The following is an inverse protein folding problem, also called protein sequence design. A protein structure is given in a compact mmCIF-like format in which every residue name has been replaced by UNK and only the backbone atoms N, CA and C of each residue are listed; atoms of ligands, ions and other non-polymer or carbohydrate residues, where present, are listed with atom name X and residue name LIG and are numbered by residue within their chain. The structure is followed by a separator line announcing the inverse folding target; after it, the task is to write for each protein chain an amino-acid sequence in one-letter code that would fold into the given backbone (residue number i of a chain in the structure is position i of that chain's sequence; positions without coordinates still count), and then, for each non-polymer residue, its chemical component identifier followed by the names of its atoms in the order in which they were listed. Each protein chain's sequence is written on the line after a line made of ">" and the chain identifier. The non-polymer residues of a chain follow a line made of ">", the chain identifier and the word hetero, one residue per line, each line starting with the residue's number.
data_IF_586865737570
#
_entry.id   IF_586865737570
#
_cell.length_a   1.000
_cell.length_b   1.000
_cell.length_c   1.000
_cell.angle_alpha   90.00
_cell.angle_beta   90.00
_cell.angle_gamma   90.00
#
_symmetry.space_group_name_H-M   'P 1'
#
loop_
_entity.id
_entity.type
_entity.pdbx_description
1 polymer ?
#
# COMPACT_ATOMS: atom_id res chain seq x y z
N UNK A 1 -19.70 70.31 25.93
CA UNK A 1 -19.40 69.01 26.43
C UNK A 1 -19.25 67.84 25.37
N UNK A 2 -18.33 67.69 24.55
CA UNK A 2 -18.22 66.26 23.34
C UNK A 2 -17.77 65.11 24.25
N UNK A 3 -18.87 64.17 24.13
CA UNK A 3 -18.68 62.75 24.54
C UNK A 3 -18.14 61.95 23.21
N UNK A 4 -16.58 61.89 23.65
CA UNK A 4 -15.81 61.16 22.16
C UNK A 4 -16.24 59.43 22.71
N UNK A 5 -16.94 58.73 22.10
CA UNK A 5 -17.15 57.39 21.93
C UNK A 5 -15.55 56.63 21.37
N UNK A 6 -15.06 56.19 21.92
CA UNK A 6 -13.96 55.04 21.49
C UNK A 6 -14.44 53.87 21.34
N UNK A 7 -15.03 53.79 19.92
CA UNK A 7 -14.83 52.09 19.61
C UNK A 7 -13.70 51.69 19.83
N UNK A 8 -13.85 50.50 20.49
CA UNK A 8 -12.68 48.95 20.71
C UNK A 8 -13.31 48.22 19.30
N UNK A 9 -12.44 48.92 18.16
CA UNK A 9 -12.39 47.16 17.69
C UNK A 9 -11.75 45.78 17.31
N UNK A 10 -12.33 45.38 18.21
CA UNK A 10 -11.85 43.35 18.06
C UNK A 10 -12.13 43.09 16.58
N UNK A 11 -10.39 42.75 16.40
CA UNK A 11 -9.78 42.03 15.40
C UNK A 11 -9.78 40.47 15.72
N UNK A 12 -10.93 39.78 15.26
CA UNK A 12 -10.88 38.64 15.38
C UNK A 12 -9.61 37.59 14.22
N UNK A 13 -9.13 37.54 14.76
CA UNK A 13 -7.83 36.79 14.34
C UNK A 13 -7.88 35.04 13.82
N UNK A 14 -8.65 34.81 12.66
CA UNK A 14 -8.80 33.43 12.46
C UNK A 14 -7.71 32.69 11.97
N UNK A 15 -7.05 32.40 13.43
CA UNK A 15 -5.82 31.08 12.80
C UNK A 15 -6.42 29.89 12.22
N UNK A 16 -6.45 29.42 10.71
CA UNK A 16 -6.92 28.51 10.28
C UNK A 16 -5.61 27.89 10.38
N UNK A 17 -6.02 26.66 11.65
CA UNK A 17 -4.92 25.56 11.58
C UNK A 17 -5.06 24.49 10.58
N UNK A 18 -4.59 25.03 8.96
CA UNK A 18 -3.94 24.06 8.12
C UNK A 18 -3.34 22.45 8.84
N UNK A 19 -4.30 21.65 9.13
CA UNK A 19 -3.90 20.18 9.17
C UNK A 19 -2.98 20.34 8.02
N UNK A 20 -1.58 20.14 8.01
CA UNK A 20 -0.92 19.21 7.28
C UNK A 20 -1.15 18.40 6.83
N UNK A 21 -1.90 17.67 5.58
CA UNK A 21 -1.94 16.31 5.53
C UNK A 21 -0.77 16.06 5.27
N UNK A 22 -0.51 14.23 6.01
CA UNK A 22 1.02 14.07 6.14
C UNK A 22 0.60 12.69 4.17
N UNK A 23 1.22 13.26 3.52
CA UNK A 23 0.75 12.13 2.01
C UNK A 23 1.66 10.91 2.72
N UNK A 24 0.83 9.54 2.45
CA UNK A 24 1.92 8.69 2.54
C UNK A 24 2.35 8.12 1.37
N UNK A 25 3.00 7.79 1.39
CA UNK A 25 3.80 7.33 0.05
C UNK A 25 4.00 6.12 -0.38
N UNK A 26 3.78 6.21 -1.55
CA UNK A 26 3.69 4.62 -2.53
C UNK A 26 4.94 3.86 -2.01
N UNK A 27 4.45 2.67 -1.95
CA UNK A 27 5.47 1.34 -1.49
C UNK A 27 5.81 1.15 -3.10
N UNK A 28 7.28 1.18 -3.48
CA UNK A 28 7.32 0.97 -4.77
C UNK A 28 9.41 0.08 -4.64
N UNK A 29 9.63 -0.76 -6.17
CA UNK A 29 11.05 -1.15 -6.10
C UNK A 29 11.46 -0.84 -7.12
N UNK A 30 12.78 -0.92 -7.71
CA UNK A 30 13.49 -0.50 -8.74
C UNK A 30 14.00 0.87 -9.62
N UNK A 31 14.25 1.33 -10.35
CA UNK A 31 14.32 2.73 -10.76
C UNK A 31 13.45 3.23 -11.18
N UNK A 32 13.02 4.64 -10.42
CA UNK A 32 11.96 5.24 -10.61
C UNK A 32 11.66 5.79 -12.40
N UNK A 33 12.79 5.27 -13.30
CA UNK A 33 12.97 6.39 -14.38
C UNK A 33 13.09 4.47 -15.22
N UNK A 34 12.75 3.79 -14.86
CA UNK A 34 12.85 2.91 -15.67
C UNK A 34 11.97 2.63 -17.08
N UNK A 35 11.68 2.05 -18.05
CA UNK A 35 11.03 2.52 -19.16
C UNK A 35 9.97 1.72 -18.74
N UNK A 36 10.06 0.03 -18.18
CA UNK A 36 8.74 -0.82 -18.15
C UNK A 36 8.10 -0.06 -16.48
N UNK A 37 7.12 -0.28 -16.45
CA UNK A 37 6.18 0.16 -14.92
C UNK A 37 5.28 -0.64 -14.69
N UNK A 38 5.20 -1.65 -13.56
CA UNK A 38 4.63 -1.99 -13.24
C UNK A 38 3.81 -1.72 -12.16
N UNK A 39 2.61 -2.06 -11.83
CA UNK A 39 1.77 -1.63 -10.58
C UNK A 39 1.09 -2.80 -10.40
N UNK A 40 1.43 -3.89 -9.10
CA UNK A 40 0.56 -4.70 -8.80
C UNK A 40 -0.96 -4.46 -8.07
N UNK A 41 -1.63 -4.78 -7.44
CA UNK A 41 -2.93 -4.38 -6.65
C UNK A 41 -3.26 -5.81 -6.31
N UNK A 42 -3.11 -5.86 -4.56
CA UNK A 42 -2.80 -7.12 -4.11
C UNK A 42 -3.69 -6.86 -2.84
N UNK A 43 -3.96 -7.90 -1.98
CA UNK A 43 -4.59 -7.88 -0.81
C UNK A 43 -3.82 -8.84 0.28
N UNK A 44 -3.79 -8.67 1.47
CA UNK A 44 -2.89 -9.33 2.61
C UNK A 44 -3.40 -10.45 2.80
N UNK A 45 -4.79 -10.79 2.79
CA UNK A 45 -5.26 -11.74 2.73
C UNK A 45 -5.99 -12.77 1.72
N UNK A 46 -4.92 -12.40 0.79
CA UNK A 46 -5.67 -13.67 -0.87
C UNK A 46 -4.61 -14.27 -0.48
N UNK A 47 -4.59 -15.50 -0.99
CA UNK A 47 -3.58 -17.09 -0.91
C UNK A 47 -2.67 -16.40 -2.61
N UNK A 48 -3.63 -16.16 -3.11
CA UNK A 48 -2.96 -16.12 -4.94
C UNK A 48 -1.78 -15.37 -4.78
N UNK A 49 -2.25 -13.51 -4.20
CA UNK A 49 -1.17 -12.93 -3.50
C UNK A 49 0.12 -12.97 -2.82
N UNK A 50 -0.23 -13.79 -1.79
CA UNK A 50 1.06 -14.69 -1.23
C UNK A 50 2.08 -15.48 -1.99
N UNK A 51 1.21 -16.45 -2.70
CA UNK A 51 1.85 -17.46 -4.08
C UNK A 51 2.57 -16.50 -4.96
N UNK A 52 1.87 -14.91 -5.41
CA UNK A 52 3.07 -13.84 -6.14
C UNK A 52 3.95 -13.56 -5.23
N UNK A 53 3.98 -13.40 -4.35
CA UNK A 53 5.15 -12.94 -3.22
C UNK A 53 6.21 -13.95 -3.04
N UNK A 54 5.82 -15.52 -3.13
CA UNK A 54 6.65 -15.94 -3.10
C UNK A 54 7.35 -16.77 -4.08
N UNK A 55 6.43 -17.23 -4.98
CA UNK A 55 6.96 -17.87 -6.41
C UNK A 55 7.22 -16.88 -7.79
N UNK A 56 6.56 -15.40 -7.69
CA UNK A 56 6.67 -14.80 -9.69
C UNK A 56 8.00 -13.72 -8.68
N UNK A 57 7.50 -12.40 -7.52
CA UNK A 57 7.80 -11.59 -7.42
C UNK A 57 9.50 -11.73 -7.27
N UNK A 58 9.88 -12.82 -6.73
CA UNK A 58 11.21 -13.44 -6.81
C UNK A 58 12.55 -12.75 -7.45
N UNK A 59 12.08 -14.02 -9.10
CA UNK A 59 12.42 -13.77 -10.30
C UNK A 59 11.77 -12.35 -10.72
N UNK A 60 10.54 -12.08 -10.74
CA UNK A 60 10.72 -10.73 -11.54
C UNK A 60 11.61 -10.09 -11.17
N UNK A 61 11.88 -9.69 -9.93
CA UNK A 61 12.86 -9.02 -8.93
C UNK A 61 14.30 -9.15 -9.48
N UNK A 62 14.61 -10.34 -9.52
CA UNK A 62 16.19 -10.15 -9.93
C UNK A 62 16.20 -10.26 -11.66
N UNK A 63 15.62 -10.83 -12.38
CA UNK A 63 15.66 -10.27 -13.68
C UNK A 63 15.01 -9.11 -14.37
N UNK A 64 14.01 -8.27 -13.37
CA UNK A 64 13.72 -6.82 -14.10
C UNK A 64 14.02 -5.29 -13.63
N UNK A 65 14.07 -5.83 -11.91
CA UNK A 65 13.94 -4.79 -10.69
C UNK A 65 15.50 -4.47 -10.28
N UNK A 66 16.03 -5.42 -10.07
CA UNK A 66 17.43 -5.46 -9.43
C UNK A 66 18.26 -5.04 -10.87
N UNK A 67 17.65 -5.38 -12.24
CA UNK A 67 18.59 -4.82 -13.06
C UNK A 67 18.18 -3.06 -13.72
N UNK A 68 17.54 -2.51 -13.08
CA UNK A 68 16.88 -1.37 -13.57
C UNK A 68 16.34 -1.22 -14.27
N UNK A 69 15.63 -2.36 -15.48
CA UNK A 69 15.00 -2.33 -16.41
C UNK A 69 13.03 -2.15 -16.07
N UNK A 70 12.93 -2.92 -15.13
CA UNK A 70 11.66 -1.97 -14.62
C UNK A 70 11.65 -1.68 -13.25
N UNK A 71 10.12 -0.62 -13.13
CA UNK A 71 9.81 -0.19 -11.70
C UNK A 71 8.55 -1.00 -11.45
N UNK A 72 8.49 -1.45 -10.04
CA UNK A 72 7.07 -2.17 -9.28
C UNK A 72 6.47 -1.12 -8.20
N UNK A 73 5.40 -1.05 -8.50
CA UNK A 73 4.35 -0.37 -7.15
C UNK A 73 3.21 -1.27 -6.99
N UNK A 74 3.35 -1.05 -5.55
CA UNK A 74 2.91 -2.32 -4.39
C UNK A 74 1.46 -1.37 -4.58
N UNK A 75 -0.04 -1.75 -4.86
CA UNK A 75 -0.99 -0.75 -4.20
C UNK A 75 -2.06 -1.61 -3.47
N UNK A 76 -2.93 -1.30 -2.78
CA UNK A 76 -3.93 -2.02 -1.95
C UNK A 76 -5.15 -1.98 -2.57
N UNK A 77 -5.47 -2.98 -2.82
CA UNK A 77 -6.82 -3.60 -2.99
C UNK A 77 -7.26 -4.60 -1.38
N UNK A 78 -7.42 -3.99 -0.28
CA UNK A 78 -8.33 -5.39 0.36
C UNK A 78 -9.32 -5.57 -0.04
N UNK A 79 -9.75 -6.83 0.28
CA UNK A 79 -10.59 -7.91 -0.26
C UNK A 79 -11.83 -7.78 1.19
N UNK A 80 -11.11 -8.17 2.40
CA UNK A 80 -11.63 -7.53 3.73
C UNK A 80 -11.19 -6.26 4.85
N UNK A 81 -11.54 -6.78 6.12
CA UNK A 81 -11.56 -5.82 7.01
C UNK A 81 -9.69 -6.02 7.48
N UNK A 82 -9.74 -7.70 7.30
CA UNK A 82 -8.00 -8.26 8.01
C UNK A 82 -7.34 -7.44 7.16
N UNK A 83 -7.59 -7.49 5.53
CA UNK A 83 -6.22 -7.02 4.72
C UNK A 83 -6.36 -5.58 4.57
N UNK A 84 -7.52 -5.01 5.10
CA UNK A 84 -7.77 -3.28 5.12
C UNK A 84 -6.92 -2.93 6.72
N UNK A 85 -6.41 -3.61 7.36
CA UNK A 85 -5.87 -3.39 8.86
C UNK A 85 -4.32 -3.72 8.48
N UNK A 86 -3.91 -5.04 7.73
CA UNK A 86 -2.63 -5.38 7.39
C UNK A 86 -1.76 -4.33 6.14
N UNK A 87 -2.82 -4.14 5.33
CA UNK A 87 -2.38 -3.10 4.52
C UNK A 87 -1.98 -1.26 4.97
N UNK A 88 -2.93 -1.41 6.28
CA UNK A 88 -2.92 0.16 7.10
C UNK A 88 -1.15 -0.40 7.98
N UNK A 89 -0.35 -1.46 8.49
CA UNK A 89 0.35 -1.82 8.77
C UNK A 89 1.62 -1.43 8.14
N UNK A 90 1.35 -2.37 6.53
CA UNK A 90 2.52 -1.94 5.67
C UNK A 90 2.98 -0.77 5.56
N UNK A 91 2.12 0.40 5.19
CA UNK A 91 3.14 1.54 5.27
C UNK A 91 2.91 2.86 6.32
N UNK A 92 2.98 2.02 7.81
CA UNK A 92 3.13 2.46 8.64
C UNK A 92 4.15 3.21 8.67
N UNK A 93 5.67 2.93 8.40
CA UNK A 93 6.94 3.85 8.07
C UNK A 93 6.79 5.11 7.25
N UNK A 94 5.71 5.19 6.49
CA UNK A 94 5.66 6.06 5.36
C UNK A 94 7.02 6.16 4.67
N UNK A 95 7.83 5.08 4.82
CA UNK A 95 9.15 4.89 4.15
C UNK A 95 9.32 4.89 2.51
N UNK A 96 7.96 4.53 2.06
CA UNK A 96 7.69 4.00 0.91
C UNK A 96 8.60 2.83 0.09
N UNK A 97 9.06 1.96 1.12
CA UNK A 97 10.04 0.29 1.42
C UNK A 97 9.04 -0.75 1.52
N UNK A 98 9.27 -1.81 1.09
CA UNK A 98 8.19 -3.11 0.66
C UNK A 98 8.22 -4.11 1.67
N UNK A 99 9.39 -3.80 3.23
CA UNK A 99 10.05 -4.50 3.74
C UNK A 99 8.87 -5.24 4.74
N UNK A 100 8.19 -3.99 4.97
CA UNK A 100 7.09 -5.09 6.04
C UNK A 100 5.68 -5.62 5.19
N UNK A 101 5.45 -5.28 3.68
CA UNK A 101 5.07 -5.82 2.94
C UNK A 101 4.89 -7.03 2.55
N UNK A 102 6.76 -7.53 2.17
CA UNK A 102 6.62 -8.66 2.10
C UNK A 102 6.76 -9.21 2.94
N UNK A 103 7.13 -9.04 4.10
CA UNK A 103 7.38 -9.86 5.49
C UNK A 103 5.93 -10.38 5.69
N UNK A 104 4.79 -9.66 5.69
CA UNK A 104 3.19 -10.12 5.59
C UNK A 104 2.53 -10.93 4.95
N UNK A 105 3.21 -11.24 3.29
CA UNK A 105 2.69 -11.80 2.46
C UNK A 105 3.47 -13.18 2.94
N UNK A 106 5.43 -13.44 2.96
CA UNK A 106 5.51 -14.51 3.03
C UNK A 106 5.34 -14.98 5.05
N UNK A 107 4.49 -14.77 5.78
CA UNK A 107 3.76 -15.17 6.64
C UNK A 107 2.55 -14.91 6.72
N UNK A 108 1.81 -14.86 6.22
CA UNK A 108 0.10 -14.93 5.98
C UNK A 108 -0.41 -15.79 6.68
N UNK A 109 -0.04 -17.31 6.29
CA UNK A 109 -0.27 -18.41 7.42
C UNK A 109 -0.02 -18.41 8.98
N UNK A 110 0.79 -17.17 9.13
CA UNK A 110 0.76 -17.36 10.89
C UNK A 110 -0.37 -16.21 10.97
N UNK A 111 -0.91 -15.26 10.00
CA UNK A 111 -1.75 -14.28 10.89
C UNK A 111 -3.00 -14.30 10.28
N UNK A 112 -3.04 -15.00 9.31
CA UNK A 112 -4.72 -14.80 8.55
C UNK A 112 -5.12 -16.46 8.96
N UNK A 113 -5.24 -16.30 10.63
CA UNK A 113 -5.66 -17.69 10.82
C UNK A 113 -6.54 -17.29 11.77
N UNK A 114 -8.00 -18.29 12.36
CA UNK A 114 -8.74 -17.82 12.69
C UNK A 114 -10.36 -17.70 12.18
N UNK A 115 -11.23 -17.22 12.91
CA UNK A 115 -12.36 -16.62 12.28
C UNK A 115 -12.97 -15.31 12.19
N UNK A 116 -12.47 -14.71 13.21
CA UNK A 116 -12.73 -13.45 13.56
C UNK A 116 -11.86 -12.20 13.22
N UNK A 117 -12.49 -11.00 12.78
CA UNK A 117 -11.36 -9.81 12.92
C UNK A 117 -10.55 -9.47 14.22
N UNK A 118 -11.27 -9.79 15.17
CA UNK A 118 -10.47 -10.03 16.72
C UNK A 118 -9.24 -11.04 16.66
N UNK A 119 -9.55 -11.96 15.89
CA UNK A 119 -8.48 -13.10 16.09
C UNK A 119 -7.18 -12.73 15.00
N UNK A 120 -7.50 -12.20 13.82
CA UNK A 120 -6.75 -11.62 12.51
C UNK A 120 -5.54 -10.59 13.57
N UNK A 121 -6.28 -9.53 14.06
CA UNK A 121 -5.73 -8.14 14.53
C UNK A 121 -5.17 -8.55 15.59
N UNK A 122 -5.16 -9.70 16.47
CA UNK A 122 -4.47 -10.10 17.43
C UNK A 122 -3.14 -10.61 17.17
N UNK A 123 -3.24 -11.95 15.93
CA UNK A 123 -2.13 -12.56 15.59
C UNK A 123 -0.83 -11.60 14.96
N UNK A 124 -1.77 -10.77 13.83
CA UNK A 124 -1.00 -9.78 13.15
C UNK A 124 -0.05 -8.43 13.94
N UNK A 125 -0.88 -8.47 15.04
CA UNK A 125 -0.02 -7.36 16.01
C UNK A 125 0.78 -8.40 16.61
N UNK A 126 1.17 -9.70 17.18
CA UNK A 126 2.07 -10.37 18.00
C UNK A 126 3.21 -11.11 16.65
N UNK A 127 2.63 -11.15 15.14
CA UNK A 127 3.80 -11.21 14.56
C UNK A 127 4.52 -9.71 14.32
N UNK A 128 4.07 -9.01 14.26
CA UNK A 128 4.26 -7.29 13.70
C UNK A 128 5.56 -7.39 15.15
N UNK A 129 5.26 -7.18 16.19
CA UNK A 129 5.87 -6.81 17.67
C UNK A 129 6.92 -8.16 17.74
N UNK A 130 6.49 -8.96 17.48
CA UNK A 130 7.69 -10.31 17.15
C UNK A 130 9.20 -9.63 16.44
N UNK A 131 8.51 -9.29 15.14
CA UNK A 131 9.80 -9.20 14.11
C UNK A 131 9.91 -7.70 14.52
N UNK A 132 10.22 -6.81 15.28
CA UNK A 132 10.17 -5.36 15.81
C UNK A 132 10.84 -4.95 14.65
N UNK A 133 9.94 -4.22 13.76
CA UNK A 133 9.70 -3.18 12.80
C UNK A 133 10.30 -1.65 13.10
N UNK A 134 10.10 -1.21 14.72
CA UNK A 134 10.19 -0.55 15.12
C UNK A 134 9.31 0.57 14.56
N UNK A 135 7.98 0.39 14.58
CA UNK A 135 6.56 0.62 14.62
C UNK A 135 5.70 0.54 15.95
N UNK A 136 4.51 1.91 15.80
CA UNK A 136 3.35 1.51 17.48
C UNK A 136 2.64 0.73 16.44
N UNK A 137 1.90 -0.42 16.19
CA UNK A 137 0.62 -0.97 15.73
C UNK A 137 -0.67 -0.08 15.96
N UNK A 138 -0.51 0.45 17.25
CA UNK A 138 -2.05 0.97 17.73
C UNK A 138 -1.71 2.36 17.12
N UNK A 139 -1.08 3.31 16.61
CA UNK A 139 -0.61 4.13 15.97
C UNK A 139 -1.08 4.01 14.83
N UNK A 140 -0.78 2.78 13.83
CA UNK A 140 -0.66 2.61 12.72
C UNK A 140 -2.10 1.83 12.02
N UNK A 141 -2.96 1.42 13.05
CA UNK A 141 -4.19 1.23 12.90
C UNK A 141 -5.40 2.09 12.76
N UNK A 142 -4.76 3.47 13.57
CA UNK A 142 -5.79 4.40 14.09
C UNK A 142 -5.32 5.25 12.76
N UNK A 143 -4.37 5.41 12.31
CA UNK A 143 -3.53 6.90 11.11
C UNK A 143 -4.69 7.09 9.83
N UNK A 144 -5.67 7.73 9.86
CA UNK A 144 -6.42 8.02 8.94
C UNK A 144 -5.68 8.34 7.97
N UNK A 145 -4.45 9.27 7.88
CA UNK A 145 -4.22 9.36 6.46
C UNK A 145 -3.70 8.08 5.59
N UNK A 146 -3.54 6.94 6.15
CA UNK A 146 -2.89 5.86 6.05
C UNK A 146 -4.09 5.04 5.42
N UNK A 147 -5.18 5.15 6.29
CA UNK A 147 -6.90 4.86 5.95
C UNK A 147 -7.05 5.11 4.86
N UNK A 148 -7.08 6.18 4.40
CA UNK A 148 -7.41 7.54 3.32
C UNK A 148 -6.80 6.67 1.90
N UNK A 149 -5.32 6.91 2.28
CA UNK A 149 -4.45 6.07 1.13
C UNK A 149 -5.14 4.64 0.96
N UNK A 150 -5.12 3.48 1.64
CA UNK A 150 -5.76 2.13 1.82
C UNK A 150 -6.73 2.24 0.50
N UNK A 151 -7.67 3.23 1.03
CA UNK A 151 -8.96 2.90 0.27
C UNK A 151 -9.01 3.75 -0.78
N UNK A 152 -7.86 4.92 -1.27
CA UNK A 152 -8.07 5.51 -2.21
C UNK A 152 -7.18 5.07 -3.05
N UNK A 153 -6.66 3.85 -2.62
CA UNK A 153 -5.68 2.90 -3.90
C UNK A 153 -6.74 1.59 -4.82
N UNK A 154 -7.85 1.33 -3.39
CA UNK A 154 -9.00 0.38 -4.01
C UNK A 154 -9.87 1.19 -4.79
N UNK A 155 -10.82 2.63 -4.57
CA UNK A 155 -10.95 3.38 -5.27
C UNK A 155 -10.41 3.84 -7.14
N UNK A 156 -9.34 4.12 -6.99
CA UNK A 156 -8.35 4.34 -8.27
C UNK A 156 -8.40 2.91 -9.10
N UNK A 157 -7.94 1.83 -8.30
CA UNK A 157 -8.29 0.36 -9.36
C UNK A 157 -9.25 0.05 -9.63
N UNK A 158 -10.73 0.30 -9.24
CA UNK A 158 -11.51 0.08 -9.41
C UNK A 158 -12.32 0.97 -11.01
N UNK A 159 -11.73 2.50 -10.57
CA UNK A 159 -12.02 3.50 -11.30
C UNK A 159 -11.04 3.48 -12.64
N UNK A 160 -10.03 3.24 -12.30
CA UNK A 160 -8.81 3.35 -14.06
C UNK A 160 -9.05 2.06 -14.44
N UNK A 161 -9.11 0.99 -13.99
CA UNK A 161 -8.49 -0.15 -14.36
C UNK A 161 -9.45 -1.40 -14.39
N UNK A 162 -10.96 -1.17 -14.04
CA UNK A 162 -12.27 -2.13 -13.26
C UNK A 162 -11.47 -3.13 -13.19
N UNK A 163 -10.20 -3.06 -11.98
CA UNK A 163 -9.84 -4.46 -11.24
C UNK A 163 -11.04 -5.06 -10.21
N UNK A 164 -11.52 -6.33 -10.06
CA UNK A 164 -12.31 -7.13 -9.68
C UNK A 164 -11.98 -8.22 -8.28
N UNK A 165 -10.42 -8.58 -8.77
CA UNK A 165 -9.57 -9.81 -7.92
C UNK A 165 -8.13 -9.39 -7.64
N UNK A 166 -7.77 -10.22 -7.06
CA UNK A 166 -6.18 -9.95 -6.61
C UNK A 166 -5.70 -11.26 -6.96
N UNK A 167 -3.83 -11.36 -7.31
CA UNK A 167 -3.31 -10.09 -7.56
C UNK A 167 -3.90 -9.65 -9.20
N UNK A 168 -4.37 -8.44 -9.73
CA UNK A 168 -3.82 -7.70 -10.64
C UNK A 168 -2.94 -6.64 -11.34
N UNK A 169 -2.21 -7.58 -12.25
CA UNK A 169 -0.90 -6.66 -12.48
C UNK A 169 -1.43 -6.06 -13.93
N UNK A 170 -0.81 -4.59 -13.92
CA UNK A 170 -0.92 -3.34 -14.76
C UNK A 170 1.13 -3.46 -15.25
N UNK A 171 1.06 -3.89 -16.48
CA UNK A 171 2.04 -3.59 -17.29
C UNK A 171 1.84 -1.79 -18.24
N UNK A 172 2.72 -0.83 -18.23
CA UNK A 172 2.64 0.09 -19.18
C UNK A 172 1.35 0.88 -18.63
N UNK A 173 0.82 0.70 -17.98
CA UNK A 173 -1.25 1.13 -18.12
C UNK A 173 -1.69 0.16 -18.87
N UNK A 174 -1.51 -1.19 -18.83
CA UNK A 174 -2.25 -2.16 -19.71
C UNK A 174 -2.57 -3.40 -18.52
N UNK A 175 -3.77 -3.72 -18.72
CA UNK A 175 -3.91 -4.86 -17.77
C UNK A 175 -3.17 -6.51 -18.16
N UNK A 176 -2.24 -6.96 -17.23
CA UNK A 176 -2.23 -8.53 -17.75
C UNK A 176 -2.78 -9.95 -17.05
N UNK A 177 -3.01 -10.40 -18.02
CA UNK A 177 -4.24 -11.43 -17.51
C UNK A 177 -3.61 -12.58 -17.22
N UNK A 178 -2.11 -12.83 -16.45
CA UNK A 178 -1.97 -13.96 -16.09
C UNK A 178 -0.40 -13.41 -15.27
N UNK A 179 -0.96 -13.09 -13.99
CA UNK A 179 0.09 -12.46 -12.92
C UNK A 179 0.48 -13.69 -12.14
N UNK A 180 0.06 -14.73 -12.61
CA UNK A 180 0.70 -16.26 -11.70
C UNK A 180 1.78 -16.91 -12.45
N UNK A 181 2.21 -16.35 -13.70
CA UNK A 181 2.57 -17.20 -15.03
C UNK A 181 3.85 -16.46 -15.00
N UNK A 182 5.29 -16.88 -14.30
CA UNK A 182 6.24 -16.19 -14.69
C UNK A 182 6.82 -16.20 -16.24
N UNK A 183 6.99 -16.97 -16.82
CA UNK A 183 7.15 -17.27 -18.18
C UNK A 183 6.63 -16.52 -19.07
N UNK A 184 5.21 -16.66 -19.27
CA UNK A 184 4.16 -15.53 -19.93
C UNK A 184 4.66 -14.08 -19.72
N UNK A 185 4.74 -13.60 -18.03
CA UNK A 185 5.01 -12.21 -17.58
C UNK A 185 6.32 -12.03 -17.61
N UNK A 186 7.54 -13.00 -18.05
CA UNK A 186 8.90 -12.45 -18.57
C UNK A 186 8.55 -11.87 -20.07
N UNK A 187 8.08 -12.65 -21.09
CA UNK A 187 7.99 -12.68 -22.24
C UNK A 187 7.54 -11.95 -22.99
N UNK A 188 6.45 -11.04 -21.92
CA UNK A 188 5.45 -9.59 -22.18
C UNK A 188 6.69 -8.54 -21.64
N UNK A 189 7.32 -8.50 -20.56
CA UNK A 189 8.29 -7.98 -20.56
C UNK A 189 9.06 -7.71 -21.47
N UNK A 190 9.83 -8.50 -21.85
CA UNK A 190 11.36 -8.78 -22.54
C UNK A 190 10.97 -7.72 -24.36
N UNK A 191 9.64 -8.07 -24.25
CA UNK A 191 8.90 -7.58 -25.76
C UNK A 191 8.94 -5.85 -25.77
N UNK A 192 9.23 -5.22 -24.08
CA UNK A 192 9.14 -4.08 -24.09
C UNK A 192 10.62 -3.06 -23.69
N UNK A 193 11.84 -3.74 -24.10
CA UNK A 193 12.47 -3.50 -23.63
C UNK A 193 13.43 -3.22 -25.46
#
# INVERSE_FOLDING_TARGET
>A
MKKILLGLSILFFNISFALSETKINTIYEGNINAKISLIVYESLTCSHCASFHENIYPKLKKDFIDTGLAKIEFRNFPLDLAAFNASKIAHCKNDGKSNILHFLFLNQKEWVRGETIEGFNKNLKELINKQNFGIDYDKCINNKNIEDHVLNDRINAIKNYNIKATPTLIINDKKFDNPQNYKKLKKSLEKLL
#
